data_IF_674787487027
#
_entry.id   IF_674787487027
#
_cell.length_a   1.000
_cell.length_b   1.000
_cell.length_c   1.000
_cell.angle_alpha   90.00
_cell.angle_beta   90.00
_cell.angle_gamma   90.00
#
_symmetry.space_group_name_H-M   'P 1'
#
loop_
_entity.id
_entity.type
_entity.pdbx_description
1 polymer ?
#
# COMPACT_ATOMS: atom_id res chain seq x y z
N UNK A 1 0.59 3.68 2.68
CA UNK A 1 0.23 5.39 3.25
C UNK A 1 0.10 4.46 4.72
N UNK A 2 0.11 5.61 5.36
CA UNK A 2 -0.14 5.09 6.85
C UNK A 2 -1.34 5.31 7.01
N UNK A 3 -1.91 4.59 8.04
CA UNK A 3 -3.80 4.28 8.16
C UNK A 3 -3.59 4.84 9.39
N UNK A 4 -4.75 6.14 10.31
CA UNK A 4 -4.62 6.37 11.33
C UNK A 4 -6.61 6.47 11.65
N UNK A 5 -6.90 5.30 12.27
CA UNK A 5 -8.16 5.14 12.39
C UNK A 5 -8.92 6.51 14.18
N UNK A 6 -7.57 6.46 14.65
CA UNK A 6 -8.30 7.39 15.65
C UNK A 6 -7.38 8.78 15.82
N UNK A 7 -7.50 9.97 16.12
CA UNK A 7 -6.61 11.03 16.13
C UNK A 7 -5.31 10.84 17.22
N UNK A 8 -4.45 11.03 16.91
CA UNK A 8 -2.96 11.25 17.70
C UNK A 8 -3.52 11.44 18.91
N UNK A 9 -3.71 10.11 19.53
CA UNK A 9 -3.77 10.35 20.98
C UNK A 9 -2.22 9.90 21.83
N UNK A 10 -1.13 9.87 21.24
CA UNK A 10 -0.01 9.92 21.82
C UNK A 10 1.48 10.85 21.11
N UNK A 11 2.15 11.73 22.41
CA UNK A 11 3.29 12.26 21.10
C UNK A 11 4.21 11.38 21.10
N UNK A 12 4.89 10.42 22.04
CA UNK A 12 5.79 9.45 21.72
C UNK A 12 5.39 7.47 21.14
N UNK A 13 4.59 7.63 21.00
CA UNK A 13 3.83 6.35 20.51
C UNK A 13 3.01 6.41 19.01
N UNK A 14 3.20 4.56 18.75
CA UNK A 14 2.31 4.41 17.47
C UNK A 14 1.04 4.73 17.46
N UNK A 15 0.58 5.29 16.60
CA UNK A 15 -0.85 5.99 16.18
C UNK A 15 -1.80 4.48 15.20
N UNK A 16 -0.20 3.51 14.91
CA UNK A 16 -0.98 2.60 14.01
C UNK A 16 -2.23 1.62 14.38
N UNK A 17 -2.82 1.27 13.94
CA UNK A 17 -4.17 -0.05 14.31
C UNK A 17 -3.48 -0.87 14.09
N UNK A 18 -4.62 -1.90 14.90
CA UNK A 18 -3.72 -3.71 14.78
C UNK A 18 -4.61 -4.15 13.44
N UNK A 19 -3.97 -4.54 12.82
CA UNK A 19 -4.51 -5.65 11.73
C UNK A 19 -4.77 -6.79 12.02
N UNK A 20 -5.63 -7.63 11.67
CA UNK A 20 -6.26 -9.06 11.98
C UNK A 20 -6.46 -9.60 10.09
N UNK A 21 -6.23 -10.44 10.14
CA UNK A 21 -6.18 -11.32 8.89
C UNK A 21 -6.19 -12.84 9.06
N UNK A 22 -7.86 -13.11 8.69
CA UNK A 22 -8.38 -14.50 9.01
C UNK A 22 -8.42 -14.46 10.46
N UNK A 23 -8.77 -13.67 11.58
CA UNK A 23 -8.38 -14.01 12.82
C UNK A 23 -7.03 -14.07 13.50
N UNK A 24 -5.93 -13.67 12.86
CA UNK A 24 -4.75 -13.81 13.15
C UNK A 24 -3.75 -12.57 13.24
N UNK A 25 -3.26 -12.47 14.36
CA UNK A 25 -2.84 -10.71 14.32
C UNK A 25 -1.32 -10.98 13.87
N UNK A 26 -1.58 -9.85 13.22
CA UNK A 26 -0.27 -9.76 11.90
C UNK A 26 0.84 -8.05 12.25
N UNK A 27 -0.24 -7.70 13.13
CA UNK A 27 0.77 -6.44 13.52
C UNK A 27 0.27 -5.18 13.34
N UNK A 28 1.27 -3.92 13.12
CA UNK A 28 0.66 -2.47 12.90
C UNK A 28 0.66 -2.39 11.12
N UNK A 29 1.42 -3.79 10.48
CA UNK A 29 1.13 -3.29 8.94
C UNK A 29 0.63 -4.52 8.19
N UNK A 30 -0.28 -4.24 7.02
CA UNK A 30 -1.07 -5.36 6.06
C UNK A 30 -0.18 -5.27 5.14
N UNK A 31 0.62 -4.15 4.55
CA UNK A 31 1.12 -3.77 3.33
C UNK A 31 1.34 -4.95 2.14
N UNK A 32 1.12 -5.67 2.78
CA UNK A 32 1.34 -7.49 1.66
C UNK A 32 0.21 -7.78 0.92
N UNK A 33 -1.03 -7.20 1.82
CA UNK A 33 -2.10 -8.00 1.29
C UNK A 33 -2.57 -7.68 0.08
N UNK A 34 -2.49 -8.60 -0.89
CA UNK A 34 -3.37 -8.10 -2.20
C UNK A 34 -4.95 -7.95 -2.02
N UNK A 35 -5.11 -6.61 -2.37
CA UNK A 35 -6.87 -6.34 -2.39
C UNK A 35 -7.89 -7.06 -3.05
N UNK A 36 -7.06 -7.23 -4.19
CA UNK A 36 -8.05 -8.98 -4.95
C UNK A 36 -8.40 -10.20 -3.72
N UNK A 37 -7.69 -10.32 -3.05
CA UNK A 37 -7.98 -11.23 -2.21
C UNK A 37 -8.88 -11.32 -0.84
N UNK A 38 -9.29 -9.51 -0.93
CA UNK A 38 -10.10 -9.49 0.49
C UNK A 38 -11.54 -9.79 -0.08
N UNK A 39 -12.37 -10.34 0.98
CA UNK A 39 -13.42 -10.63 1.13
C UNK A 39 -14.37 -9.25 1.47
N UNK A 40 -13.66 -9.13 2.70
CA UNK A 40 -14.93 -7.90 3.95
C UNK A 40 -13.00 -7.15 4.38
N UNK A 41 -13.46 -6.37 4.47
CA UNK A 41 -12.72 -5.63 5.92
C UNK A 41 -13.86 -4.18 6.66
N UNK A 42 -13.51 -4.87 8.34
CA UNK A 42 -14.35 -4.00 9.20
C UNK A 42 -13.58 -3.54 10.01
N UNK A 43 -13.73 -1.73 10.28
CA UNK A 43 -12.69 -1.33 11.37
C UNK A 43 -13.27 -1.00 12.75
N UNK A 44 -12.52 -1.47 13.80
CA UNK A 44 -13.23 -1.45 15.20
C UNK A 44 -12.78 -0.29 15.70
N UNK A 45 -13.27 0.43 16.04
CA UNK A 45 -13.08 1.54 16.53
C UNK A 45 -13.14 1.85 18.27
N UNK A 46 -14.45 1.16 18.62
CA UNK A 46 -15.15 1.48 19.77
C UNK A 46 -14.66 0.71 20.67
N UNK A 47 -14.03 1.35 21.57
CA UNK A 47 -13.73 0.34 22.99
C UNK A 47 -14.16 -1.06 23.62
N UNK A 48 -15.37 -1.38 23.47
CA UNK A 48 -16.33 -2.35 23.69
C UNK A 48 -15.48 -3.46 22.64
N UNK A 49 -15.22 -3.37 21.20
CA UNK A 49 -15.37 -3.87 20.11
C UNK A 49 -13.43 -4.32 20.19
N UNK A 50 -12.79 -2.99 20.66
CA UNK A 50 -11.08 -3.18 20.74
C UNK A 50 -10.93 -4.42 22.14
N UNK A 51 -11.30 -4.12 23.19
CA UNK A 51 -11.36 -4.53 24.20
C UNK A 51 -10.74 -6.56 24.26
N UNK A 52 -11.30 -7.62 23.61
CA UNK A 52 -10.36 -8.77 23.21
C UNK A 52 -9.38 -8.55 22.36
N UNK A 53 -8.41 -7.30 21.79
CA UNK A 53 -7.32 -7.61 21.85
C UNK A 53 -6.12 -6.48 22.76
N UNK A 54 -7.09 -6.25 23.95
CA UNK A 54 -6.19 -5.27 24.97
C UNK A 54 -5.48 -4.21 24.36
N UNK A 55 -4.56 -4.04 25.22
CA UNK A 55 -3.91 -2.64 24.88
C UNK A 55 -3.20 -2.25 23.30
N UNK A 56 -3.11 -3.27 22.39
CA UNK A 56 -2.48 -3.33 20.99
C UNK A 56 -3.92 -2.72 20.30
N UNK A 57 -5.42 -3.06 20.83
CA UNK A 57 -6.41 -2.40 20.21
C UNK A 57 -6.42 -1.11 20.63
N UNK A 58 -6.26 -0.40 21.27
CA UNK A 58 -6.35 0.66 21.45
C UNK A 58 -6.48 1.92 20.16
N UNK A 59 -5.29 1.77 19.41
CA UNK A 59 -5.19 2.90 18.06
C UNK A 59 -6.84 1.78 17.01
N UNK A 60 -7.58 1.58 17.51
CA UNK A 60 -8.14 0.72 16.32
C UNK A 60 -7.52 -0.28 15.86
N UNK A 61 -8.79 -0.92 15.44
CA UNK A 61 -8.88 -2.93 15.24
C UNK A 61 -8.78 -2.65 13.40
N UNK A 62 -8.23 -3.19 12.45
CA UNK A 62 -9.00 -3.90 11.69
C UNK A 62 -8.93 -4.76 11.07
N UNK A 63 -9.92 -5.24 10.98
CA UNK A 63 -10.00 -6.69 10.39
C UNK A 63 -10.88 -7.18 9.36
N UNK A 64 -9.68 -8.30 8.54
CA UNK A 64 -9.74 -8.50 7.26
C UNK A 64 -10.18 -9.82 7.18
N UNK A 65 -11.20 -10.33 6.45
CA UNK A 65 -11.25 -11.48 5.91
C UNK A 65 -11.11 -11.96 4.25
N UNK A 66 -10.15 -12.78 4.39
CA UNK A 66 -9.64 -13.07 3.02
C UNK A 66 -10.64 -14.21 2.37
N UNK A 67 -10.69 -14.18 1.15
CA UNK A 67 -11.65 -15.05 0.16
C UNK A 67 -11.11 -16.50 0.52
N UNK A 68 -12.09 -17.30 0.62
CA UNK A 68 -12.30 -18.49 0.67
C UNK A 68 -12.81 -19.58 -0.07
N UNK A 69 -12.61 -20.95 -0.35
CA UNK A 69 -13.33 -21.77 -1.31
C UNK A 69 -14.55 -21.65 -1.00
N UNK A 70 -15.10 -21.79 -1.62
CA UNK A 70 -16.72 -21.85 -2.03
C UNK A 70 -17.69 -23.71 -2.26
N UNK A 71 -18.55 -24.07 -1.72
CA UNK A 71 -19.22 -25.93 -2.30
C UNK A 71 -19.42 -24.71 -3.53
N UNK A 72 -19.24 -26.18 -4.69
CA UNK A 72 -19.51 -25.81 -6.29
C UNK A 72 -18.46 -26.52 -7.31
N UNK A 73 -18.58 -26.34 -8.29
CA UNK A 73 -17.96 -26.39 -9.59
C UNK A 73 -16.66 -25.35 -9.48
N UNK A 74 -15.11 -25.72 -10.05
CA UNK A 74 -14.41 -24.82 -9.91
C UNK A 74 -15.00 -23.67 -10.76
N UNK A 75 -14.83 -21.76 -10.11
CA UNK A 75 -15.27 -20.93 -10.64
C UNK A 75 -13.25 -20.07 -10.38
N UNK A 76 -13.54 -19.60 -12.21
CA UNK A 76 -11.93 -19.57 -12.21
C UNK A 76 -12.33 -17.47 -12.19
N UNK A 77 -11.87 -16.63 -11.81
CA UNK A 77 -11.85 -15.24 -12.25
C UNK A 77 -10.52 -14.44 -12.53
N UNK A 78 -10.27 -13.77 -13.47
CA UNK A 78 -9.31 -13.24 -14.17
C UNK A 78 -9.91 -11.87 -14.29
N UNK A 79 -9.02 -10.87 -13.35
CA UNK A 79 -8.74 -9.58 -13.83
C UNK A 79 -7.28 -9.31 -14.16
N UNK A 80 -7.73 -7.45 -14.60
CA UNK A 80 -7.03 -7.02 -15.72
C UNK A 80 -6.70 -5.54 -15.28
N UNK A 81 -6.01 -4.74 -14.05
CA UNK A 81 -6.18 -3.30 -14.38
C UNK A 81 -5.12 -2.83 -14.95
N UNK A 82 -5.21 -1.53 -15.36
CA UNK A 82 -4.48 -0.72 -16.34
C UNK A 82 -4.35 0.84 -15.54
N UNK A 83 -3.33 1.39 -15.43
CA UNK A 83 -3.66 2.79 -14.87
C UNK A 83 -2.35 3.57 -15.13
N UNK A 84 -2.62 4.80 -15.22
CA UNK A 84 -1.66 5.85 -15.60
C UNK A 84 -1.45 6.95 -14.53
N UNK A 85 -0.28 7.02 -13.59
CA UNK A 85 0.51 8.18 -12.75
C UNK A 85 0.68 9.28 -13.15
N UNK A 86 0.29 10.20 -12.93
CA UNK A 86 0.74 11.78 -13.58
C UNK A 86 0.84 12.65 -12.11
N UNK A 87 1.68 13.18 -11.94
CA UNK A 87 1.70 13.96 -10.52
C UNK A 87 1.55 15.46 -11.14
N UNK A 88 0.27 16.08 -10.37
CA UNK A 88 -0.03 16.94 -11.00
C UNK A 88 0.17 18.39 -10.13
N UNK A 89 0.93 19.21 -10.47
CA UNK A 89 1.89 19.99 -9.87
C UNK A 89 1.17 21.49 -9.02
N UNK A 90 0.09 21.24 -9.26
CA UNK A 90 -1.17 21.99 -8.73
C UNK A 90 -0.73 23.51 -8.51
N UNK A 91 -1.09 24.10 -7.70
CA UNK A 91 -0.46 25.61 -7.66
C UNK A 91 1.11 26.16 -6.46
N UNK A 92 2.00 24.93 -7.17
CA UNK A 92 3.49 24.75 -6.82
C UNK A 92 3.79 25.69 -7.54
N UNK A 93 4.60 26.45 -7.77
CA UNK A 93 5.18 27.60 -8.87
C UNK A 93 6.87 27.55 -8.28
N UNK A 94 7.84 26.74 -8.95
CA UNK A 94 8.68 26.77 -8.92
C UNK A 94 9.70 28.11 -8.86
N UNK A 95 10.52 28.64 -8.33
CA UNK A 95 11.43 29.50 -8.82
C UNK A 95 12.14 29.29 -9.73
N UNK A 96 12.59 29.87 -10.88
CA UNK A 96 13.19 30.35 -12.06
C UNK A 96 14.55 30.23 -11.65
N UNK A 97 15.59 30.70 -12.58
CA UNK A 97 17.11 30.75 -12.38
C UNK A 97 17.17 32.30 -11.74
N UNK A 98 16.36 32.91 -12.22
CA UNK A 98 16.34 34.52 -11.91
C UNK A 98 16.28 35.00 -10.37
N UNK A 99 15.08 34.42 -10.22
CA UNK A 99 13.78 34.51 -9.03
C UNK A 99 14.70 33.89 -7.27
N UNK A 100 15.49 32.44 -7.96
CA UNK A 100 16.42 31.73 -6.93
C UNK A 100 17.52 32.33 -6.65
N UNK A 101 18.28 32.87 -7.92
CA UNK A 101 19.86 33.85 -7.77
C UNK A 101 19.36 35.09 -6.58
N UNK A 102 18.42 35.55 -7.24
CA UNK A 102 18.11 36.75 -6.50
C UNK A 102 17.70 36.50 -4.88
N UNK A 103 16.54 35.34 -5.16
CA UNK A 103 16.50 35.08 -3.16
C UNK A 103 18.08 34.51 -2.51
N UNK A 104 18.40 33.92 -3.05
CA UNK A 104 19.81 33.47 -2.61
C UNK A 104 20.87 34.79 -2.12
N UNK A 105 21.32 35.73 -2.86
CA UNK A 105 21.72 37.14 -2.89
C UNK A 105 20.62 37.98 -1.74
N UNK A 106 19.78 38.25 -1.78
CA UNK A 106 19.00 38.31 -0.95
C UNK A 106 19.09 38.48 0.85
N UNK A 107 19.96 37.00 0.90
CA UNK A 107 19.85 37.00 2.61
C UNK A 107 21.17 35.87 3.12
N UNK A 108 21.63 35.79 1.81
CA UNK A 108 23.38 35.57 1.80
C UNK A 108 24.59 36.36 1.87
N UNK A 109 25.40 35.58 3.06
CA UNK A 109 26.36 36.57 3.09
C UNK A 109 27.35 36.67 2.01
N UNK A 110 27.81 37.76 1.12
CA UNK A 110 28.08 37.33 -0.12
C UNK A 110 29.69 36.84 -0.24
N UNK A 111 30.66 37.04 0.96
CA UNK A 111 31.83 36.15 1.49
C UNK A 111 31.59 35.21 1.77
N UNK A 112 30.65 34.22 2.10
CA UNK A 112 29.81 33.04 1.99
C UNK A 112 29.39 32.14 0.84
N UNK A 113 29.01 32.91 -0.41
CA UNK A 113 28.74 32.52 -1.52
C UNK A 113 29.89 31.46 -2.23
N UNK A 114 29.61 30.36 -2.26
CA UNK A 114 30.37 29.20 -3.17
C UNK A 114 30.60 30.38 -4.36
N UNK A 115 32.01 29.62 -5.21
CA UNK A 115 32.88 30.31 -6.04
C UNK A 115 32.13 29.69 -7.54
N UNK A 116 31.04 28.73 -7.58
CA UNK A 116 30.47 28.65 -8.35
C UNK A 116 29.02 29.39 -8.60
N UNK A 117 29.02 29.86 -7.66
CA UNK A 117 27.42 31.28 -7.48
C UNK A 117 27.93 32.11 -8.56
N UNK A 118 27.80 32.18 -9.86
CA UNK A 118 28.31 33.85 -10.50
C UNK A 118 27.12 33.85 -11.25
N UNK A 119 26.53 35.51 -11.35
CA UNK A 119 25.80 35.79 -12.44
C UNK A 119 25.49 35.24 -13.28
N UNK A 120 26.12 34.60 -14.14
CA UNK A 120 25.93 33.51 -15.24
C UNK A 120 24.60 32.62 -14.76
N UNK A 121 24.21 32.35 -13.57
CA UNK A 121 23.70 31.17 -12.74
C UNK A 121 22.36 31.75 -12.73
N UNK A 122 21.71 33.33 -12.78
CA UNK A 122 20.62 34.00 -12.61
C UNK A 122 19.95 33.66 -14.47
N UNK A 123 20.85 33.16 -15.66
CA UNK A 123 20.22 33.49 -17.21
C UNK A 123 20.11 31.59 -17.11
N UNK A 124 20.09 30.90 -16.03
CA UNK A 124 20.23 29.10 -16.40
C UNK A 124 18.73 28.70 -15.95
N UNK A 125 18.24 28.76 -16.47
CA UNK A 125 16.90 27.86 -16.39
C UNK A 125 16.74 26.32 -16.30
N UNK A 126 16.30 26.28 -15.42
CA UNK A 126 16.51 24.33 -15.30
C UNK A 126 14.96 23.98 -14.67
N UNK A 127 14.38 23.19 -15.62
CA UNK A 127 12.61 22.33 -15.05
C UNK A 127 12.74 21.20 -14.48
N UNK A 128 13.35 21.38 -13.02
CA UNK A 128 13.84 20.41 -12.10
C UNK A 128 11.87 19.38 -12.07
N UNK A 129 10.96 19.88 -12.28
CA UNK A 129 9.59 18.80 -12.10
C UNK A 129 9.74 18.09 -13.66
N UNK A 130 10.09 18.90 -14.83
CA UNK A 130 9.87 18.24 -15.94
C UNK A 130 11.10 17.14 -16.10
N UNK A 131 12.31 17.21 -15.65
CA UNK A 131 12.92 16.30 -15.80
C UNK A 131 13.08 15.31 -14.23
N UNK A 132 12.75 15.29 -13.45
CA UNK A 132 12.05 14.49 -11.90
C UNK A 132 10.80 13.58 -12.44
N UNK A 133 9.76 14.26 -13.24
CA UNK A 133 8.42 13.42 -13.28
C UNK A 133 8.45 13.08 -14.81
N UNK A 134 7.72 11.74 -14.52
CA UNK A 134 7.16 11.53 -16.17
C UNK A 134 5.88 10.74 -15.80
N UNK A 135 5.24 10.28 -16.76
CA UNK A 135 3.67 9.17 -17.14
C UNK A 135 4.21 8.03 -16.33
N UNK A 136 3.86 7.58 -15.95
CA UNK A 136 3.91 6.23 -15.05
C UNK A 136 2.86 5.62 -15.23
N UNK A 137 3.37 4.17 -15.81
CA UNK A 137 2.59 3.23 -15.96
C UNK A 137 2.24 2.38 -14.71
N UNK A 138 0.62 1.81 -14.74
CA UNK A 138 0.49 0.55 -13.44
C UNK A 138 -0.44 -0.30 -14.16
N UNK A 139 0.09 -1.55 -13.63
CA UNK A 139 -0.85 -2.79 -14.08
C UNK A 139 -0.87 -3.98 -12.86
N UNK A 140 -1.89 -4.57 -13.23
CA UNK A 140 -2.36 -4.98 -11.88
C UNK A 140 -2.89 -6.58 -12.73
N UNK A 141 -2.35 -7.80 -12.75
CA UNK A 141 -3.36 -8.88 -13.27
C UNK A 141 -3.08 -9.94 -12.02
N UNK A 142 -4.32 -10.21 -11.54
CA UNK A 142 -4.75 -11.16 -10.92
C UNK A 142 -5.79 -12.19 -11.61
N UNK A 143 -5.36 -13.86 -11.18
CA UNK A 143 -5.89 -14.97 -11.22
C UNK A 143 -6.55 -15.68 -10.01
N UNK A 144 -7.71 -16.26 -10.06
CA UNK A 144 -8.10 -17.18 -9.02
C UNK A 144 -9.38 -17.93 -8.97
N UNK A 145 -9.07 -18.95 -8.39
CA UNK A 145 -10.01 -20.43 -8.83
C UNK A 145 -10.37 -20.81 -7.33
N UNK A 146 -11.51 -21.13 -7.44
CA UNK A 146 -12.13 -21.17 -6.18
C UNK A 146 -13.60 -22.38 -6.21
N UNK A 147 -13.34 -23.48 -5.83
CA UNK A 147 -14.44 -25.01 -5.37
C UNK A 147 -14.38 -25.77 -4.24
N UNK A 148 -15.38 -26.59 -4.52
CA UNK A 148 -15.10 -27.20 -3.51
C UNK A 148 -15.94 -28.02 -3.25
N UNK A 149 -16.05 -28.82 -2.54
CA UNK A 149 -17.40 -30.45 -1.62
C UNK A 149 -17.24 -29.88 -0.72
N UNK A 150 -18.54 -30.35 0.30
CA UNK A 150 -18.55 -30.46 1.68
C UNK A 150 -17.78 -30.45 2.30
N UNK A 151 -16.76 -31.18 1.68
CA UNK A 151 -15.58 -31.78 2.70
C UNK A 151 -14.47 -31.03 2.34
N UNK A 152 -14.60 -30.54 0.91
CA UNK A 152 -13.28 -29.69 1.03
C UNK A 152 -13.42 -28.53 0.02
N UNK A 153 -13.09 -27.49 0.61
CA UNK A 153 -12.93 -26.19 0.32
C UNK A 153 -11.73 -25.49 -0.38
N UNK A 154 -11.47 -24.66 -1.84
CA UNK A 154 -10.35 -24.26 -1.68
C UNK A 154 -10.16 -23.02 -2.37
N UNK A 155 -9.59 -22.09 -2.27
CA UNK A 155 -9.17 -21.11 -3.06
C UNK A 155 -7.80 -20.78 -2.91
N UNK A 156 -7.03 -20.64 -4.09
CA UNK A 156 -6.37 -20.43 -4.77
C UNK A 156 -5.51 -18.80 -5.73
N UNK A 157 -4.97 -17.73 -5.26
CA UNK A 157 -5.09 -16.83 -6.14
C UNK A 157 -3.31 -16.56 -6.94
N UNK A 158 -3.20 -16.19 -8.04
CA UNK A 158 -1.64 -15.61 -8.37
C UNK A 158 -2.34 -14.01 -9.01
N UNK A 159 -1.15 -13.24 -8.19
CA UNK A 159 -1.00 -12.06 -8.45
C UNK A 159 -0.07 -11.26 -8.87
N UNK A 160 0.22 -10.30 -10.13
CA UNK A 160 1.15 -9.86 -10.23
C UNK A 160 0.81 -7.91 -10.51
N UNK A 161 1.93 -7.34 -9.44
CA UNK A 161 1.61 -5.84 -9.75
C UNK A 161 2.32 -5.25 -10.19
N UNK A 162 2.89 -4.32 -11.56
CA UNK A 162 3.63 -3.50 -11.36
C UNK A 162 3.41 -1.77 -12.15
N UNK A 163 4.01 -1.39 -11.14
CA UNK A 163 4.02 0.19 -11.24
C UNK A 163 5.26 0.94 -11.65
N UNK A 164 5.80 1.81 -12.76
CA UNK A 164 6.32 3.18 -12.81
C UNK A 164 5.75 3.95 -12.07
N UNK A 165 6.51 4.37 -11.07
CA UNK A 165 5.78 5.93 -10.46
C UNK A 165 6.12 6.81 -11.25
N UNK A 166 4.87 8.00 -10.88
CA UNK A 166 5.21 9.58 -11.56
C UNK A 166 6.57 10.19 -11.36
N UNK A 167 7.30 9.71 -10.35
CA UNK A 167 8.43 10.19 -10.24
C UNK A 167 9.46 9.25 -10.47
N UNK A 168 10.58 9.78 -11.52
CA UNK A 168 11.65 9.38 -11.89
C UNK A 168 12.35 8.22 -10.58
N UNK A 169 12.66 7.18 -11.16
CA UNK A 169 13.49 5.82 -9.96
C UNK A 169 12.53 5.29 -9.16
N UNK A 170 11.06 5.78 -8.98
CA UNK A 170 10.13 5.26 -7.90
C UNK A 170 9.82 3.99 -9.00
N UNK A 171 9.76 2.72 -8.85
CA UNK A 171 9.28 1.57 -9.24
C UNK A 171 8.68 0.64 -8.42
N UNK A 172 8.00 -0.33 -8.73
CA UNK A 172 7.41 -1.03 -7.29
C UNK A 172 6.72 -2.26 -8.16
N UNK A 173 7.06 -3.49 -7.59
CA UNK A 173 6.55 -5.12 -8.42
C UNK A 173 5.86 -5.14 -7.43
N UNK A 174 4.95 -6.52 -7.16
CA UNK A 174 4.68 -7.09 -6.02
C UNK A 174 4.00 -8.41 -6.83
N UNK A 175 4.70 -9.31 -6.36
CA UNK A 175 3.99 -11.08 -6.71
C UNK A 175 3.38 -11.21 -5.42
N UNK A 176 2.23 -12.08 -5.39
CA UNK A 176 1.46 -12.56 -4.83
C UNK A 176 1.16 -14.16 -4.95
N UNK A 177 1.00 -15.27 -4.04
CA UNK A 177 0.58 -16.27 -4.04
C UNK A 177 -0.34 -16.61 -2.87
N UNK A 178 -1.55 -17.17 -2.74
CA UNK A 178 -2.35 -17.40 -1.92
C UNK A 178 -3.44 -18.44 -2.03
N UNK A 179 -2.96 -19.51 -1.22
CA UNK A 179 -3.72 -20.99 -1.11
C UNK A 179 -4.15 -21.10 0.32
N UNK A 180 -5.93 -21.35 0.14
CA UNK A 180 -6.39 -21.39 1.21
C UNK A 180 -7.35 -22.72 1.30
N UNK A 181 -7.58 -23.84 2.25
CA UNK A 181 -7.72 -24.84 2.10
C UNK A 181 -8.74 -24.87 3.39
N UNK A 182 -10.23 -25.07 3.68
CA UNK A 182 -10.55 -25.81 4.59
C UNK A 182 -11.07 -27.28 4.05
N UNK A 183 -10.94 -28.29 5.34
CA UNK A 183 -10.81 -29.72 4.80
C UNK A 183 -11.39 -29.83 6.26
N UNK A 184 -12.74 -30.71 5.89
CA UNK A 184 -12.96 -31.20 6.79
C UNK A 184 -13.19 -32.63 7.08
N UNK A 185 -11.96 -33.39 7.56
CA UNK A 185 -11.25 -34.50 7.58
C UNK A 185 -12.19 -35.73 8.64
N UNK A 186 -13.00 -35.17 9.59
CA UNK A 186 -14.04 -35.54 10.35
C UNK A 186 -15.08 -35.05 10.58
N UNK A 187 -16.49 -35.12 11.27
CA UNK A 187 -16.83 -34.22 11.59
C UNK A 187 -16.96 -33.59 13.14
N UNK A 188 -15.77 -33.49 13.78
CA UNK A 188 -15.60 -33.21 14.72
C UNK A 188 -14.50 -31.76 14.36
N UNK A 189 -13.52 -32.76 13.56
CA UNK A 189 -12.19 -32.46 12.67
C UNK A 189 -12.01 -31.33 11.62
N UNK A 190 -12.08 -30.08 11.58
CA UNK A 190 -11.78 -29.40 10.39
C UNK A 190 -10.03 -28.87 10.22
N UNK A 191 -9.38 -28.72 9.36
CA UNK A 191 -8.22 -28.78 8.71
C UNK A 191 -7.92 -27.24 7.88
N UNK A 192 -7.41 -26.33 8.15
CA UNK A 192 -7.62 -25.07 7.45
C UNK A 192 -6.48 -24.51 6.90
N UNK A 193 -5.40 -24.89 6.71
CA UNK A 193 -3.87 -24.71 6.07
C UNK A 193 -4.64 -22.81 5.65
N UNK A 194 -3.77 -22.07 5.75
CA UNK A 194 -3.41 -20.97 5.20
C UNK A 194 -1.88 -20.34 4.37
N UNK A 195 -1.78 -20.50 3.55
CA UNK A 195 -0.58 -19.96 2.81
C UNK A 195 -0.26 -18.83 1.90
N UNK A 196 0.49 -17.79 2.43
CA UNK A 196 0.80 -16.23 1.57
C UNK A 196 2.13 -16.36 1.00
N UNK A 197 2.91 -15.85 0.15
CA UNK A 197 3.77 -15.38 0.45
C UNK A 197 3.89 -14.25 -0.83
N UNK A 198 4.41 -13.01 -0.38
CA UNK A 198 5.05 -11.91 -0.86
C UNK A 198 6.53 -11.72 -1.66
N UNK A 199 6.81 -11.35 -2.81
CA UNK A 199 8.01 -10.72 -3.22
C UNK A 199 8.04 -9.34 -4.01
#
# INVERSE_FOLDING_TARGET
GKVVIRGKSTVNGSTDPLWIVDGVIVGTDAGSLNPADIESMSILKDAASTAIYGSQGANGVIVVTTKKGKIGKATINASVKMGVNQLHRGNMNMMNGEELYDYYKSFANQDALPSYFTEDLRNRNFDWWKEGTHLGFAQDYNVSVSGGSEKIKTYTSVGYYDEDGAVKGYDYKRYNLRFNVDYQATDWLTIKPRSEEHT
#
